data_IF_269377368997
#
_entry.id   IF_269377368997
#
_cell.length_a   1.000
_cell.length_b   1.000
_cell.length_c   1.000
_cell.angle_alpha   90.00
_cell.angle_beta   90.00
_cell.angle_gamma   90.00
#
_symmetry.space_group_name_H-M   'P 1'
#
loop_
_entity.id
_entity.type
_entity.pdbx_description
1 polymer ?
#
# COMPACT_ATOMS: atom_id res chain seq x y z
N UNK A 1 9.85 1.07 2.50
CA UNK A 1 8.30 1.08 1.23
C UNK A 1 9.20 0.49 0.22
N UNK A 2 8.37 -0.53 -0.51
CA UNK A 2 9.05 -1.36 -2.02
C UNK A 2 8.22 -1.73 -2.71
N UNK A 3 8.69 -1.33 -3.86
CA UNK A 3 7.74 -1.04 -5.38
C UNK A 3 7.84 -2.45 -6.04
N UNK A 4 6.53 -2.92 -6.41
CA UNK A 4 6.31 -4.44 -6.76
C UNK A 4 7.05 -4.85 -7.51
N UNK A 5 7.22 -3.56 -8.63
CA UNK A 5 8.59 -4.04 -9.85
C UNK A 5 9.86 -4.56 -9.06
N UNK A 6 10.08 -4.36 -8.50
CA UNK A 6 11.32 -4.10 -7.40
C UNK A 6 11.89 -5.43 -6.58
N UNK A 7 10.81 -5.93 -6.68
CA UNK A 7 10.95 -7.38 -5.86
C UNK A 7 11.25 -8.71 -6.53
N UNK A 8 11.65 -7.92 -7.81
CA UNK A 8 11.70 -9.14 -8.88
C UNK A 8 11.69 -9.08 -9.98
N UNK A 9 11.86 -10.04 -11.11
CA UNK A 9 11.69 -10.08 -12.68
C UNK A 9 10.53 -10.70 -13.47
N UNK A 10 10.62 -11.97 -12.27
CA UNK A 10 9.46 -12.77 -12.92
C UNK A 10 8.45 -12.38 -12.14
N UNK A 11 7.01 -12.78 -12.34
CA UNK A 11 5.99 -12.66 -11.73
C UNK A 11 6.02 -13.61 -10.23
N UNK A 12 6.67 -14.93 -10.50
CA UNK A 12 6.95 -15.82 -9.01
C UNK A 12 7.74 -15.37 -8.11
N UNK A 13 8.94 -14.62 -8.62
CA UNK A 13 9.56 -14.18 -7.73
C UNK A 13 9.17 -13.04 -6.73
N UNK A 14 8.58 -11.77 -7.30
CA UNK A 14 7.86 -10.82 -6.82
C UNK A 14 7.37 -11.71 -5.78
N UNK A 15 5.87 -12.49 -6.37
CA UNK A 15 5.27 -13.10 -5.21
C UNK A 15 5.54 -13.47 -4.33
N UNK A 16 6.75 -14.72 -4.19
CA UNK A 16 7.42 -15.27 -3.07
C UNK A 16 8.16 -13.98 -2.23
N UNK A 17 8.91 -13.12 -2.79
CA UNK A 17 9.48 -12.28 -2.20
C UNK A 17 8.87 -11.46 -1.51
N UNK A 18 7.09 -11.10 -1.93
CA UNK A 18 6.43 -10.41 -1.44
C UNK A 18 5.92 -10.94 0.18
N UNK A 19 5.42 -12.34 -0.16
CA UNK A 19 5.25 -13.50 1.09
C UNK A 19 5.91 -13.30 2.44
N UNK A 20 7.31 -13.62 1.72
CA UNK A 20 8.39 -13.22 2.80
C UNK A 20 8.25 -12.34 3.84
N UNK A 21 7.90 -10.91 3.23
CA UNK A 21 8.06 -9.54 3.57
C UNK A 21 6.87 -9.77 4.47
N UNK A 22 5.78 -10.03 3.74
CA UNK A 22 4.66 -10.19 4.82
C UNK A 22 4.75 -10.93 5.82
N UNK A 23 4.89 -12.00 5.88
CA UNK A 23 5.40 -12.71 6.82
C UNK A 23 6.37 -12.67 7.89
N UNK A 24 7.28 -11.45 7.24
CA UNK A 24 8.57 -10.93 8.62
C UNK A 24 7.68 -9.86 9.17
N UNK A 25 6.83 -9.06 8.63
CA UNK A 25 6.13 -8.21 9.48
C UNK A 25 6.60 -6.84 8.78
N UNK A 26 7.60 -6.48 7.38
CA UNK A 26 8.24 -5.97 6.65
C UNK A 26 6.86 -5.15 5.72
N UNK A 27 6.27 -5.41 5.89
CA UNK A 27 5.18 -5.14 4.67
C UNK A 27 3.79 -5.76 5.35
N UNK A 28 2.61 -4.61 5.56
CA UNK A 28 1.23 -4.76 6.05
C UNK A 28 0.27 -4.19 5.80
N UNK A 29 0.95 -2.97 4.86
CA UNK A 29 -0.16 -1.89 4.09
C UNK A 29 0.66 -2.24 2.36
N UNK A 30 -0.39 -1.97 1.58
CA UNK A 30 -0.28 -1.79 0.08
C UNK A 30 -0.72 -0.33 -0.25
N UNK A 31 -0.33 0.52 -1.25
CA UNK A 31 -0.36 1.62 -1.70
C UNK A 31 -0.60 1.30 -3.35
N UNK A 32 -1.40 2.77 -3.81
CA UNK A 32 -1.51 3.06 -4.92
C UNK A 32 -0.67 4.41 -5.49
N UNK A 33 0.39 4.23 -6.17
CA UNK A 33 2.03 5.43 -6.79
C UNK A 33 0.32 6.18 -7.15
N UNK A 34 -0.19 6.06 -8.38
CA UNK A 34 -0.77 7.31 -9.19
C UNK A 34 -1.77 8.13 -8.19
N UNK A 35 -2.39 7.70 -7.12
CA UNK A 35 -3.21 8.49 -6.82
C UNK A 35 -2.88 8.53 -5.29
N UNK A 36 -1.82 8.75 -5.03
CA UNK A 36 -0.77 8.05 -3.44
C UNK A 36 -1.92 7.84 -2.55
N UNK A 37 -2.20 6.63 -2.63
CA UNK A 37 -3.79 6.32 -1.60
C UNK A 37 -2.86 4.62 -1.22
N UNK A 38 -2.91 4.57 0.61
CA UNK A 38 -2.55 2.93 1.31
C UNK A 38 -3.73 2.51 1.67
N UNK A 39 -4.31 1.30 1.89
CA UNK A 39 -4.84 0.78 2.57
C UNK A 39 -4.12 -0.82 2.91
N UNK A 40 -5.36 -1.46 2.96
CA UNK A 40 -4.79 -3.05 3.75
C UNK A 40 -4.45 -3.61 1.69
N UNK A 41 -3.85 -4.87 2.17
CA UNK A 41 -3.23 -6.27 1.70
C UNK A 41 -4.81 -6.88 0.42
N UNK A 42 -5.47 -7.02 1.83
CA UNK A 42 -6.55 -7.49 1.05
C UNK A 42 -7.87 -6.57 0.66
N UNK A 43 -6.89 -5.18 0.12
CA UNK A 43 -8.34 -4.04 -0.26
C UNK A 43 -8.71 -4.60 -1.74
N UNK A 44 -9.91 -4.98 -2.28
CA UNK A 44 -10.39 -5.37 -3.64
C UNK A 44 -9.88 -4.21 -4.75
N UNK A 45 -10.13 -2.72 -4.14
CA UNK A 45 -9.50 -2.09 -5.74
C UNK A 45 -7.69 -2.45 -5.46
N UNK A 46 -6.73 -2.49 -4.49
CA UNK A 46 -5.90 -2.91 -4.49
C UNK A 46 -5.12 -3.84 -4.98
N UNK A 47 -6.31 -5.02 -5.01
CA UNK A 47 -5.67 -6.21 -5.98
C UNK A 47 -5.98 -6.21 -7.57
N UNK A 48 -6.83 -5.37 -8.07
CA UNK A 48 -6.68 -4.99 -9.29
C UNK A 48 -5.66 -3.91 -9.96
N UNK A 49 -4.92 -3.76 -9.16
CA UNK A 49 -3.85 -2.49 -9.51
C UNK A 49 -2.38 -3.52 -10.36
N UNK A 50 -2.26 -2.76 -11.50
CA UNK A 50 -0.54 -2.91 -12.01
C UNK A 50 0.34 -3.09 -10.97
N UNK A 51 1.51 -4.23 -10.91
CA UNK A 51 2.54 -4.11 -10.31
C UNK A 51 3.21 -2.96 -10.55
N UNK A 52 3.17 -2.14 -11.30
CA UNK A 52 3.81 -1.25 -11.89
C UNK A 52 3.59 0.23 -10.98
N UNK A 53 1.85 0.15 -10.26
CA UNK A 53 1.64 1.30 -9.61
C UNK A 53 1.51 0.82 -8.38
N UNK A 54 1.59 -0.54 -7.92
CA UNK A 54 1.80 -1.14 -6.28
C UNK A 54 2.48 -0.92 -5.80
N UNK A 55 2.56 -0.65 -4.39
CA UNK A 55 3.75 0.19 -3.44
C UNK A 55 2.87 -1.18 -2.43
N UNK A 56 4.51 -1.17 -1.52
CA UNK A 56 4.24 -1.47 -0.07
C UNK A 56 4.60 -0.85 1.14
N UNK A 57 4.47 -0.57 2.45
CA UNK A 57 4.77 -0.25 3.38
C UNK A 57 4.87 -1.44 4.76
N UNK A 58 5.50 -0.89 5.38
CA UNK A 58 5.88 -2.03 6.74
C UNK A 58 4.29 -1.22 7.84
N UNK A 59 4.31 0.12 7.73
CA UNK A 59 3.38 0.77 8.68
C UNK A 59 2.74 1.85 8.00
N UNK A 60 1.66 2.20 8.54
CA UNK A 60 0.37 3.13 8.45
C UNK A 60 1.65 5.04 8.61
N UNK A 61 2.63 5.25 9.28
CA UNK A 61 2.86 5.79 9.36
C UNK A 61 4.51 6.44 8.60
N UNK A 62 5.03 5.21 7.49
CA UNK A 62 5.87 5.02 6.66
C UNK A 62 4.84 5.75 5.74
N UNK A 63 4.00 5.15 5.16
CA UNK A 63 2.36 5.35 4.08
C UNK A 63 2.51 7.28 4.24
N UNK A 64 2.33 7.61 5.43
CA UNK A 64 1.60 9.35 5.51
C UNK A 64 3.01 10.12 5.33
N UNK A 65 4.04 9.42 5.90
CA UNK A 65 5.69 10.11 5.74
C UNK A 65 5.67 9.83 4.05
N UNK A 66 5.64 9.22 3.09
CA UNK A 66 5.39 9.49 1.82
C UNK A 66 4.51 10.01 1.18
N UNK A 67 3.47 10.41 1.98
CA UNK A 67 2.47 11.73 1.36
C UNK A 67 1.44 10.97 0.59
N UNK A 68 1.16 9.89 1.21
CA UNK A 68 -0.20 8.61 0.92
C UNK A 68 -1.62 8.59 2.46
N UNK A 69 -2.29 9.29 1.19
CA UNK A 69 -3.74 9.22 1.88
C UNK A 69 -4.04 7.70 2.67
N UNK A 70 -4.98 7.41 3.51
CA UNK A 70 -5.70 6.25 3.51
C UNK A 70 -6.94 6.05 2.63
N UNK A 71 -7.20 4.88 2.09
CA UNK A 71 -8.43 4.01 1.48
C UNK A 71 -9.43 4.05 1.86
N UNK A 72 -10.49 5.50 1.37
CA UNK A 72 -11.75 5.29 1.89
C UNK A 72 -12.43 4.14 1.31
N UNK A 73 -12.09 2.80 1.24
CA UNK A 73 -12.96 1.71 0.64
C UNK A 73 -12.68 0.87 1.48
N UNK A 74 -11.26 0.52 2.32
CA UNK A 74 -11.22 -0.15 3.11
C UNK A 74 -10.78 0.19 4.21
N UNK A 75 -10.25 1.56 4.65
CA UNK A 75 -10.23 2.73 5.40
C UNK A 75 -11.23 3.85 5.73
N UNK A 76 -12.32 3.70 5.64
CA UNK A 76 -13.27 4.76 5.92
C UNK A 76 -13.14 5.67 6.86
N UNK A 77 -12.62 4.70 8.08
CA UNK A 77 -12.59 6.22 9.50
C UNK A 77 -11.59 6.76 9.37
N UNK A 78 -10.05 6.14 9.24
CA UNK A 78 -9.04 6.60 8.83
C UNK A 78 -9.10 8.08 7.48
N UNK A 79 -9.60 7.56 6.63
CA UNK A 79 -9.74 8.20 5.67
C UNK A 79 -10.84 9.60 6.08
N UNK A 80 -11.84 9.91 6.88
CA UNK A 80 -12.29 10.79 7.45
C UNK A 80 -11.82 11.62 8.13
N UNK A 81 -10.85 10.93 9.08
CA UNK A 81 -9.89 11.87 9.37
C UNK A 81 -8.79 12.43 9.25
N UNK A 82 -8.08 11.64 8.24
CA UNK A 82 -7.52 12.17 6.76
C UNK A 82 -7.94 13.81 6.58
N UNK A 83 -9.20 13.81 5.93
CA UNK A 83 -10.13 14.32 5.21
C UNK A 83 -10.45 15.48 6.41
N UNK A 84 -10.79 15.23 7.15
CA UNK A 84 -11.22 16.60 8.18
C UNK A 84 -9.81 17.58 8.88
N UNK A 85 -8.45 16.71 7.98
CA UNK A 85 -6.87 17.01 9.15
C UNK A 85 -6.64 18.17 7.61
N UNK A 86 -7.04 17.83 6.59
CA UNK A 86 -6.64 18.80 5.22
C UNK A 86 -7.28 19.60 4.58
N UNK A 87 -8.76 19.66 5.22
CA UNK A 87 -9.38 20.66 5.44
C UNK A 87 -9.59 21.74 6.11
N UNK A 88 -7.74 22.03 6.84
CA UNK A 88 -7.44 23.24 7.70
C UNK A 88 -7.13 24.14 7.43
#
# INVERSE_FOLDING_TARGET
MYRHTELGITVYARTRRLYTLINSNEVSLAGYTKNKVYGTLSCASGKLMKAENRVFFQNEQEALKAGYRPCGNCMPEKYRQWKISSDK
#
